data_IF_156530253289
#
_entry.id   IF_156530253289
#
_cell.length_a   1.000
_cell.length_b   1.000
_cell.length_c   1.000
_cell.angle_alpha   90.00
_cell.angle_beta   90.00
_cell.angle_gamma   90.00
#
_symmetry.space_group_name_H-M   'P 1'
#
loop_
_entity.id
_entity.type
_entity.pdbx_description
1 polymer ?
#
# COMPACT_ATOMS: atom_id res chain seq x y z
N UNK A 1 3.37 -17.83 30.10
CA UNK A 1 2.69 -16.74 29.19
C UNK A 1 3.64 -15.75 28.33
N UNK A 2 4.24 -15.33 28.59
CA UNK A 2 5.45 -14.42 27.99
C UNK A 2 5.67 -15.48 26.69
N UNK A 3 6.19 -16.86 27.00
CA UNK A 3 6.47 -17.07 25.73
C UNK A 3 5.54 -17.76 24.50
N UNK A 4 4.44 -17.78 25.13
CA UNK A 4 3.67 -17.66 24.13
C UNK A 4 3.44 -16.49 23.87
N UNK A 5 3.10 -15.42 23.77
CA UNK A 5 3.19 -14.12 23.60
C UNK A 5 4.07 -14.05 22.65
N UNK A 6 5.44 -14.30 22.63
CA UNK A 6 6.24 -13.97 21.88
C UNK A 6 6.16 -15.37 20.58
N UNK A 7 5.87 -16.07 20.73
CA UNK A 7 5.56 -16.94 19.75
C UNK A 7 4.19 -16.46 18.45
N UNK A 8 3.48 -15.97 19.18
CA UNK A 8 2.37 -15.43 18.61
C UNK A 8 2.70 -14.30 17.77
N UNK A 9 3.58 -13.22 18.24
CA UNK A 9 3.86 -12.19 17.56
C UNK A 9 4.87 -12.59 16.31
N UNK A 10 5.80 -13.15 16.61
CA UNK A 10 6.85 -13.74 15.43
C UNK A 10 6.45 -14.87 14.41
N UNK A 11 4.87 -15.15 14.91
CA UNK A 11 3.86 -15.63 14.26
C UNK A 11 3.23 -14.65 12.87
N UNK A 12 3.16 -13.02 13.45
CA UNK A 12 1.89 -12.31 12.60
C UNK A 12 3.44 -11.56 12.41
N UNK A 13 4.19 -11.40 12.24
CA UNK A 13 5.27 -10.53 12.05
C UNK A 13 5.56 -11.34 10.47
N UNK A 14 5.56 -12.54 9.83
CA UNK A 14 6.06 -13.69 9.52
C UNK A 14 4.68 -13.51 8.63
N UNK A 15 3.82 -13.04 8.91
CA UNK A 15 2.75 -12.65 8.13
C UNK A 15 2.41 -11.75 7.50
N UNK A 16 2.75 -10.50 7.91
CA UNK A 16 2.87 -8.92 7.52
C UNK A 16 4.29 -9.05 6.70
N UNK A 17 5.27 -9.53 6.56
CA UNK A 17 6.26 -9.70 5.73
C UNK A 17 5.82 -10.38 4.74
N UNK A 18 4.49 -11.40 4.62
CA UNK A 18 4.36 -12.10 3.09
C UNK A 18 3.36 -11.42 2.81
N UNK A 19 2.59 -10.53 3.42
CA UNK A 19 1.75 -9.70 2.83
C UNK A 19 2.14 -8.34 2.18
N UNK A 20 3.49 -7.65 2.66
CA UNK A 20 4.28 -6.90 2.18
C UNK A 20 4.98 -7.02 0.72
N UNK A 21 5.35 -8.35 0.93
CA UNK A 21 5.77 -8.88 -0.19
C UNK A 21 4.93 -9.00 -1.76
N UNK A 22 3.76 -9.36 -0.63
CA UNK A 22 2.61 -9.58 -1.98
C UNK A 22 1.77 -7.86 -2.54
N UNK A 23 1.89 -7.48 -1.78
CA UNK A 23 1.86 -5.71 -1.98
C UNK A 23 2.60 -5.45 -3.12
N UNK A 24 3.72 -5.36 -2.88
CA UNK A 24 4.89 -4.71 -3.76
C UNK A 24 4.80 -5.57 -4.45
N UNK A 25 4.42 -6.67 -5.07
CA UNK A 25 4.61 -7.44 -6.81
C UNK A 25 3.25 -6.90 -7.22
N UNK A 26 2.15 -6.43 -6.65
CA UNK A 26 1.10 -6.38 -7.39
C UNK A 26 1.26 -4.37 -7.45
N UNK A 27 1.88 -3.86 -6.67
CA UNK A 27 2.12 -2.59 -6.69
C UNK A 27 2.81 -2.25 -8.28
N UNK A 28 4.09 -3.39 -8.19
CA UNK A 28 4.87 -3.00 -9.00
C UNK A 28 4.32 -3.67 -10.62
N UNK A 29 3.23 -4.29 -10.90
CA UNK A 29 2.30 -4.86 -11.60
C UNK A 29 1.28 -3.39 -11.98
N UNK A 30 0.97 -2.71 -11.55
CA UNK A 30 -0.23 -1.49 -11.07
C UNK A 30 0.66 -0.41 -11.92
N UNK A 31 0.27 0.14 -13.28
CA UNK A 31 1.13 1.30 -13.69
C UNK A 31 0.82 2.42 -13.03
N UNK A 32 -0.42 2.65 -12.19
CA UNK A 32 -0.80 3.92 -11.88
C UNK A 32 -0.17 3.97 -10.54
N UNK A 33 -0.10 3.37 -9.93
CA UNK A 33 0.84 2.62 -8.47
C UNK A 33 2.47 3.30 -8.50
N UNK A 34 3.28 2.54 -9.80
CA UNK A 34 4.55 2.99 -10.65
C UNK A 34 4.72 4.49 -10.76
N UNK A 35 3.35 5.26 -11.37
CA UNK A 35 3.55 6.81 -11.48
C UNK A 35 3.57 7.70 -10.14
N UNK A 36 2.77 7.23 -9.17
CA UNK A 36 2.81 7.96 -7.85
C UNK A 36 3.80 7.87 -7.16
N UNK A 37 4.92 6.48 -7.13
CA UNK A 37 6.33 6.02 -6.75
C UNK A 37 7.20 6.84 -7.49
N UNK A 38 6.92 7.97 -8.29
CA UNK A 38 7.98 8.67 -8.64
C UNK A 38 7.87 10.19 -8.39
N UNK A 39 6.91 10.21 -7.17
CA UNK A 39 6.95 11.50 -6.32
C UNK A 39 7.72 10.76 -5.06
N UNK A 40 8.64 11.93 -4.64
CA UNK A 40 9.41 12.03 -3.71
C UNK A 40 8.72 11.44 -2.39
N UNK A 41 9.04 10.86 -1.43
CA UNK A 41 8.68 10.29 -0.23
C UNK A 41 7.29 9.42 -0.44
N UNK A 42 6.82 8.84 -1.74
CA UNK A 42 5.91 7.84 -2.09
C UNK A 42 6.18 6.39 -2.22
N UNK A 43 6.27 5.70 -1.44
CA UNK A 43 6.51 4.20 -1.66
C UNK A 43 5.44 3.29 -1.84
N UNK A 44 5.31 1.83 -2.57
CA UNK A 44 4.58 1.48 -3.27
C UNK A 44 3.35 1.25 -1.98
N UNK A 45 3.25 0.85 -0.78
CA UNK A 45 2.20 0.88 0.31
C UNK A 45 1.33 2.12 0.37
N UNK A 46 2.12 3.76 0.29
CA UNK A 46 1.60 4.64 0.50
C UNK A 46 0.58 4.98 -0.77
N UNK A 47 1.39 4.56 -2.00
CA UNK A 47 0.40 4.59 -3.30
C UNK A 47 -0.38 3.63 -3.69
N UNK A 48 -0.29 2.88 -2.95
CA UNK A 48 -1.88 1.55 -3.01
C UNK A 48 -2.77 2.40 -2.27
N UNK A 49 -2.16 2.45 -1.14
CA UNK A 49 -3.14 3.72 0.07
C UNK A 49 -4.20 4.57 -0.61
N UNK A 50 -3.43 5.53 -1.55
CA UNK A 50 -3.78 6.61 -2.60
C UNK A 50 -5.05 6.20 -3.04
N UNK A 51 -4.60 4.89 -3.80
CA UNK A 51 -5.68 4.91 -4.91
C UNK A 51 -7.06 3.77 -4.34
N UNK A 52 -6.49 3.56 -3.48
CA UNK A 52 -7.97 2.52 -2.50
C UNK A 52 -8.41 3.74 -1.60
N UNK A 53 -8.34 4.92 -1.35
CA UNK A 53 -8.80 6.07 -0.40
C UNK A 53 -9.42 6.89 -1.99
N UNK A 54 -8.96 7.24 -2.37
CA UNK A 54 -9.28 8.05 -3.93
C UNK A 54 -10.66 6.77 -4.72
N UNK A 55 -10.52 5.51 -4.26
CA UNK A 55 -11.61 4.72 -5.38
C UNK A 55 -11.56 4.98 -6.68
N UNK A 56 -12.65 5.02 -7.01
CA UNK A 56 -13.12 5.62 -8.54
C UNK A 56 -12.51 6.34 -8.96
N UNK A 57 -11.38 6.88 -9.78
CA UNK A 57 -10.68 7.98 -10.17
C UNK A 57 -11.43 8.45 -11.47
N UNK A 58 -12.75 7.78 -11.53
CA UNK A 58 -13.77 8.31 -12.66
C UNK A 58 -14.79 9.53 -11.86
N UNK A 59 -14.41 9.57 -10.53
CA UNK A 59 -15.53 10.73 -10.14
C UNK A 59 -14.84 11.77 -9.71
N UNK A 60 -13.25 12.10 -10.20
CA UNK A 60 -12.90 13.40 -10.34
C UNK A 60 -12.62 13.72 -12.25
N UNK A 61 -12.67 15.04 -12.18
CA UNK A 61 -12.90 15.61 -13.50
C UNK A 61 -10.99 15.77 -13.78
N UNK A 62 -10.49 16.06 -12.62
CA UNK A 62 -8.98 15.83 -12.88
C UNK A 62 -7.87 16.14 -11.53
N UNK A 63 -6.73 16.11 -11.09
CA UNK A 63 -5.78 15.80 -10.17
C UNK A 63 -6.22 17.33 -9.29
N UNK A 64 -6.50 18.58 -9.62
CA UNK A 64 -6.69 19.89 -8.47
C UNK A 64 -8.45 19.90 -8.16
N UNK A 65 -9.10 18.39 -8.72
CA UNK A 65 -10.50 17.88 -8.22
C UNK A 65 -10.47 17.25 -7.03
N UNK A 66 -9.52 16.78 -7.38
CA UNK A 66 -9.04 15.09 -5.99
C UNK A 66 -8.09 15.86 -5.52
N UNK A 67 -7.25 16.90 -5.71
CA UNK A 67 -6.72 17.67 -4.09
C UNK A 67 -7.69 18.88 -3.59
N UNK A 68 -8.87 18.73 -3.61
CA UNK A 68 -9.64 19.67 -3.13
C UNK A 68 -10.71 19.58 -1.81
#
# INVERSE_FOLDING_TARGET
MVESDLRLMASVDAEIDRLEQQLQREAWNAPRVRLLMTISGVDYDTALTLIVALGDLSRFEDGDHAAS
#
